data_IF_675735766335
#
_entry.id   IF_675735766335
#
_cell.length_a   1.000
_cell.length_b   1.000
_cell.length_c   1.000
_cell.angle_alpha   90.00
_cell.angle_beta   90.00
_cell.angle_gamma   90.00
#
_symmetry.space_group_name_H-M   'P 1'
#
loop_
_entity.id
_entity.type
_entity.pdbx_description
1 polymer ?
#
# COMPACT_ATOMS: atom_id res chain seq x y z
N UNK A 1 12.98 7.94 7.58
CA UNK A 1 12.34 7.34 8.45
C UNK A 1 12.64 7.25 10.25
N UNK A 2 11.61 7.32 9.95
CA UNK A 2 11.56 7.34 11.75
C UNK A 2 12.34 6.85 12.76
N UNK A 3 12.60 7.14 14.00
CA UNK A 3 13.71 6.35 14.89
C UNK A 3 12.22 5.54 15.56
N UNK A 4 12.21 3.88 15.18
CA UNK A 4 10.89 3.00 16.12
C UNK A 4 11.97 2.48 17.21
N UNK A 5 11.03 2.62 18.49
CA UNK A 5 11.84 2.35 19.80
C UNK A 5 10.51 1.36 20.45
N UNK A 6 10.67 0.59 21.64
CA UNK A 6 9.72 0.27 22.34
C UNK A 6 8.35 1.11 22.75
N UNK A 7 9.33 2.42 23.14
CA UNK A 7 7.77 3.36 23.78
C UNK A 7 7.05 4.11 22.59
N UNK A 8 7.41 3.55 21.34
CA UNK A 8 6.82 4.40 19.86
C UNK A 8 5.50 3.96 19.81
N UNK A 9 4.45 4.79 19.75
CA UNK A 9 3.40 4.59 19.50
C UNK A 9 2.88 4.18 18.34
N UNK A 10 1.76 2.82 18.32
CA UNK A 10 1.17 2.33 17.34
C UNK A 10 0.60 3.34 16.14
N UNK A 11 0.09 3.86 16.49
CA UNK A 11 -0.34 5.50 15.35
C UNK A 11 0.49 5.79 14.80
N UNK A 12 1.95 6.25 15.17
CA UNK A 12 2.46 6.91 14.55
C UNK A 12 3.48 6.18 13.40
N UNK A 13 3.94 4.47 13.58
CA UNK A 13 4.42 3.39 13.40
C UNK A 13 3.43 3.25 11.85
N UNK A 14 1.66 3.30 12.34
CA UNK A 14 0.92 3.30 11.03
C UNK A 14 1.34 4.15 10.09
N UNK A 15 1.21 5.62 10.52
CA UNK A 15 1.46 6.58 9.54
C UNK A 15 2.84 6.76 8.24
N UNK A 16 3.92 6.11 9.66
CA UNK A 16 5.32 6.16 8.90
C UNK A 16 5.02 5.20 8.26
N UNK A 17 4.84 4.03 8.18
CA UNK A 17 4.90 2.63 7.65
C UNK A 17 3.64 2.27 6.66
N UNK A 18 3.42 2.74 5.77
CA UNK A 18 1.66 1.73 5.42
C UNK A 18 1.55 0.52 5.43
N UNK A 19 2.31 -0.11 5.61
CA UNK A 19 2.24 -1.90 5.11
C UNK A 19 2.38 -2.58 6.62
N UNK A 20 2.60 -1.58 8.02
CA UNK A 20 2.69 -1.91 9.29
C UNK A 20 1.26 -2.71 9.45
N UNK A 21 0.20 -2.23 9.48
CA UNK A 21 -0.97 -2.96 10.49
C UNK A 21 -1.27 -4.24 9.43
N UNK A 22 -0.65 -4.63 7.86
CA UNK A 22 -0.35 -6.14 7.59
C UNK A 22 0.37 -7.04 7.84
N UNK A 23 2.12 -5.84 7.95
CA UNK A 23 3.12 -6.53 8.83
C UNK A 23 2.53 -7.55 10.20
N UNK A 24 2.02 -6.64 10.80
CA UNK A 24 1.15 -6.76 12.41
C UNK A 24 0.86 -8.05 12.32
N UNK A 25 -0.21 -8.19 11.74
CA UNK A 25 -1.45 -9.35 11.32
C UNK A 25 -0.71 -10.32 10.76
N UNK A 26 0.33 -10.58 9.87
CA UNK A 26 0.66 -11.53 8.99
C UNK A 26 1.34 -12.28 9.90
N UNK A 27 2.29 -12.13 10.92
CA UNK A 27 2.93 -12.34 11.76
C UNK A 27 2.67 -12.89 13.09
N UNK A 28 1.37 -11.90 13.82
CA UNK A 28 1.26 -11.84 15.45
C UNK A 28 -0.44 -11.86 15.33
N UNK A 29 -0.68 -11.92 13.52
CA UNK A 29 -2.36 -12.02 14.11
C UNK A 29 -3.24 -10.56 14.92
N UNK A 30 -2.07 -10.03 14.85
CA UNK A 30 -2.96 -8.33 15.17
C UNK A 30 -3.63 -7.01 14.30
N UNK A 31 -4.36 -6.84 14.94
CA UNK A 31 -5.22 -5.48 14.40
C UNK A 31 -6.08 -6.05 12.62
N UNK A 32 -6.39 -7.40 13.12
CA UNK A 32 -7.52 -7.37 11.60
C UNK A 32 -8.99 -7.80 12.35
N UNK A 33 -9.00 -7.68 13.23
CA UNK A 33 -10.96 -7.22 13.95
C UNK A 33 -10.59 -6.27 15.34
N UNK A 34 -11.53 -5.94 15.41
CA UNK A 34 -12.04 -5.05 16.57
C UNK A 34 -11.46 -5.31 17.93
N UNK A 35 -11.72 -6.67 18.30
CA UNK A 35 -11.16 -7.26 19.43
C UNK A 35 -9.68 -8.08 20.06
N UNK A 36 -9.03 -7.81 18.49
CA UNK A 36 -7.26 -7.86 18.61
C UNK A 36 -6.54 -6.48 18.10
N UNK A 37 -7.25 -5.85 18.14
CA UNK A 37 -6.86 -4.08 17.58
C UNK A 37 -6.35 -3.87 18.74
N UNK A 38 -5.24 -2.84 18.28
CA UNK A 38 -4.74 -2.09 19.10
C UNK A 38 -4.99 -0.60 18.51
N UNK A 39 -5.18 0.45 19.99
CA UNK A 39 -5.24 1.96 20.38
C UNK A 39 -3.43 2.77 19.80
N UNK A 40 -4.44 3.50 18.73
CA UNK A 40 -3.65 4.23 18.24
C UNK A 40 -2.33 4.89 19.20
N UNK A 41 -2.79 4.88 20.22
CA UNK A 41 -1.79 5.97 21.28
C UNK A 41 -0.89 4.50 22.15
N UNK A 42 -1.37 3.26 21.76
CA UNK A 42 -0.73 2.22 22.53
C UNK A 42 0.88 1.97 21.95
N UNK A 43 1.71 1.92 22.95
CA UNK A 43 3.26 1.62 22.32
C UNK A 43 3.39 0.19 21.92
N UNK A 44 4.45 -0.14 21.18
CA UNK A 44 5.07 -1.39 20.91
C UNK A 44 5.32 -2.31 22.09
N UNK A 45 5.68 -1.80 23.16
CA UNK A 45 6.00 -2.91 24.69
C UNK A 45 5.08 -2.85 25.17
N UNK A 46 3.89 -2.19 25.63
CA UNK A 46 2.47 -2.30 25.61
C UNK A 46 1.94 -3.70 24.94
N UNK A 47 1.94 -2.91 23.64
CA UNK A 47 1.57 -4.24 22.68
C UNK A 47 1.98 -5.46 23.18
N UNK A 48 3.09 -5.75 23.00
CA UNK A 48 4.04 -6.71 23.18
C UNK A 48 3.46 -7.84 24.51
N UNK A 49 3.49 -6.95 25.35
CA UNK A 49 3.83 -7.39 27.22
C UNK A 49 2.04 -8.50 26.99
N UNK A 50 1.11 -7.37 26.36
CA UNK A 50 -0.26 -8.14 26.39
C UNK A 50 -0.63 -9.10 25.40
N UNK A 51 0.29 -9.28 24.59
CA UNK A 51 -0.01 -10.54 23.11
C UNK A 51 1.27 -11.21 23.86
N UNK A 52 1.30 -12.01 24.72
CA UNK A 52 1.97 -13.40 25.23
C UNK A 52 3.56 -13.21 25.46
N UNK A 53 4.10 -11.53 25.72
CA UNK A 53 5.32 -11.00 25.91
C UNK A 53 6.54 -11.34 25.03
N UNK A 54 5.73 -10.69 24.04
CA UNK A 54 6.81 -10.56 22.59
C UNK A 54 8.23 -9.77 22.76
N UNK A 55 8.98 -9.95 22.35
CA UNK A 55 9.77 -9.12 22.84
C UNK A 55 10.01 -7.64 21.92
N UNK A 56 10.30 -6.63 22.71
CA UNK A 56 9.91 -5.60 21.53
C UNK A 56 10.95 -5.06 20.52
N UNK A 57 11.98 -5.61 20.58
CA UNK A 57 13.04 -5.34 19.51
C UNK A 57 12.59 -7.14 18.39
N UNK A 58 12.28 -7.48 18.39
CA UNK A 58 11.51 -9.00 17.99
C UNK A 58 10.78 -8.17 16.75
N UNK A 59 9.85 -7.39 17.29
CA UNK A 59 8.74 -6.66 16.33
C UNK A 59 8.83 -5.42 15.99
N UNK A 60 9.78 -4.71 16.58
CA UNK A 60 10.40 -3.51 15.86
C UNK A 60 10.99 -3.80 14.38
N UNK A 61 12.13 -4.97 14.68
CA UNK A 61 13.15 -5.33 13.25
C UNK A 61 11.58 -5.94 12.56
N UNK A 62 10.83 -7.01 12.99
CA UNK A 62 9.98 -7.46 11.63
C UNK A 62 9.23 -6.05 11.03
N UNK A 63 8.40 -5.45 11.44
CA UNK A 63 8.11 -3.57 11.12
C UNK A 63 9.11 -3.12 10.24
N UNK A 64 10.59 -3.09 10.09
CA UNK A 64 11.49 -2.71 9.36
C UNK A 64 11.62 -3.27 8.05
N UNK A 65 11.79 -4.62 8.51
CA UNK A 65 12.31 -5.33 7.23
C UNK A 65 11.02 -5.23 6.51
N UNK A 66 9.79 -5.38 6.71
CA UNK A 66 8.22 -5.13 6.22
C UNK A 66 8.32 -3.96 5.35
N UNK A 67 8.51 -2.56 6.19
CA UNK A 67 8.88 -1.64 5.62
C UNK A 67 9.84 -1.07 4.23
N UNK A 68 10.70 -2.42 4.49
CA UNK A 68 11.89 -1.83 3.50
C UNK A 68 11.60 -2.70 2.55
N UNK A 69 11.22 -3.60 2.43
CA UNK A 69 10.15 -4.83 1.52
C UNK A 69 9.48 -4.04 0.86
N UNK A 70 8.37 -3.24 1.55
CA UNK A 70 7.36 -2.36 0.72
C UNK A 70 8.20 -1.26 -0.40
N UNK A 71 9.59 -1.08 0.39
CA UNK A 71 9.98 0.22 -0.40
C UNK A 71 10.51 0.09 -2.04
N UNK A 72 10.93 -1.42 -2.06
CA UNK A 72 11.31 -2.21 -3.10
C UNK A 72 10.31 -2.27 -4.24
N UNK A 73 8.96 -2.25 -3.69
CA UNK A 73 7.74 -2.03 -4.84
C UNK A 73 7.46 -0.77 -5.21
N UNK A 74 8.09 0.16 -4.71
CA UNK A 74 7.55 1.75 -4.90
C UNK A 74 8.28 2.38 -6.11
N UNK A 75 7.21 2.62 -7.12
CA UNK A 75 8.15 3.31 -8.67
C UNK A 75 7.54 4.90 -8.31
N UNK A 76 8.58 5.80 -8.42
CA UNK A 76 8.20 7.12 -8.91
C UNK A 76 7.63 7.76 -9.68
N UNK A 77 6.42 8.40 -9.97
CA UNK A 77 5.59 9.13 -11.10
C UNK A 77 6.69 8.92 -12.61
N UNK A 78 7.52 9.27 -12.22
CA UNK A 78 8.35 9.55 -13.22
C UNK A 78 9.06 8.18 -14.00
N UNK A 79 9.39 6.99 -13.37
CA UNK A 79 9.58 5.73 -13.49
C UNK A 79 8.67 4.92 -14.13
N UNK A 80 7.13 5.62 -13.55
CA UNK A 80 5.88 4.64 -14.38
C UNK A 80 5.36 5.84 -15.41
N UNK A 81 5.94 6.77 -15.40
CA UNK A 81 5.20 7.35 -16.94
C UNK A 81 6.40 6.51 -18.37
N UNK A 82 7.99 6.62 -17.67
CA UNK A 82 8.34 6.16 -19.08
C UNK A 82 8.25 4.97 -19.04
N UNK A 83 7.66 3.80 -18.40
CA UNK A 83 7.25 2.59 -18.20
C UNK A 83 6.09 2.35 -19.36
N UNK A 84 5.21 3.41 -18.99
CA UNK A 84 3.80 3.47 -19.64
C UNK A 84 4.26 3.56 -21.01
N UNK A 85 5.00 4.32 -21.19
CA UNK A 85 5.48 4.57 -22.91
C UNK A 85 6.79 3.54 -23.71
N UNK A 86 7.07 2.72 -22.92
CA UNK A 86 7.74 1.63 -23.55
C UNK A 86 6.95 0.87 -24.33
N UNK A 87 7.86 0.11 -25.10
CA UNK A 87 7.09 -0.57 -26.39
C UNK A 87 6.33 -2.28 -25.42
N UNK A 88 6.42 -2.65 -24.32
CA UNK A 88 5.57 -3.39 -23.26
C UNK A 88 5.34 -2.68 -22.48
N UNK A 89 4.29 -1.81 -22.30
CA UNK A 89 3.94 -1.07 -21.16
C UNK A 89 3.17 -1.86 -19.93
N UNK A 90 3.29 -1.61 -18.91
CA UNK A 90 2.27 -2.62 -17.41
C UNK A 90 1.15 -1.82 -17.91
N UNK A 91 -0.12 -2.67 -16.85
CA UNK A 91 -1.30 -2.29 -16.80
C UNK A 91 -1.08 -1.40 -15.88
N UNK A 92 -1.89 -0.45 -15.71
CA UNK A 92 -1.80 0.72 -14.75
C UNK A 92 -3.67 0.49 -14.10
N UNK A 93 -3.70 0.19 -12.53
CA UNK A 93 -4.75 -0.45 -12.10
C UNK A 93 -5.11 0.73 -11.23
N UNK A 94 -5.84 1.35 -11.40
CA UNK A 94 -6.88 2.10 -10.30
C UNK A 94 -7.55 1.48 -8.78
N UNK A 95 -6.50 1.39 -7.70
CA UNK A 95 -7.05 0.64 -6.32
C UNK A 95 -8.41 1.51 -5.56
N UNK A 96 -8.56 2.68 -6.19
CA UNK A 96 -9.90 3.50 -5.83
C UNK A 96 -11.37 3.19 -5.72
N UNK A 97 -11.68 3.91 -5.51
CA UNK A 97 -13.46 3.74 -5.12
C UNK A 97 -13.64 4.03 -6.69
N UNK A 98 -14.97 3.72 -7.29
CA UNK A 98 -15.66 4.02 -8.41
C UNK A 98 -16.01 5.44 -8.94
N UNK A 99 -16.26 5.97 -7.60
CA UNK A 99 -16.56 7.43 -7.58
C UNK A 99 -15.44 8.02 -7.85
N UNK A 100 -14.33 8.23 -7.12
CA UNK A 100 -13.10 8.62 -7.37
C UNK A 100 -12.85 8.72 -8.73
N UNK A 101 -12.79 7.35 -9.54
CA UNK A 101 -12.21 6.88 -10.43
C UNK A 101 -12.72 7.57 -11.82
N UNK A 102 -14.69 7.63 -11.66
CA UNK A 102 -15.23 8.74 -12.35
C UNK A 102 -14.34 10.04 -12.45
N UNK A 103 -14.53 10.55 -11.50
CA UNK A 103 -14.35 11.91 -10.79
C UNK A 103 -13.24 11.97 -11.66
N UNK A 104 -11.92 11.52 -11.50
CA UNK A 104 -10.51 11.90 -11.54
C UNK A 104 -9.91 10.77 -11.74
N UNK A 105 -9.29 10.51 -13.37
CA UNK A 105 -8.29 9.60 -13.39
C UNK A 105 -7.23 9.51 -14.36
N UNK A 106 -6.55 8.26 -14.49
CA UNK A 106 -5.02 8.65 -15.30
C UNK A 106 -5.30 8.17 -16.40
N UNK A 107 -5.47 8.67 -17.82
CA UNK A 107 -5.66 8.28 -19.02
C UNK A 107 -4.85 7.09 -19.06
N UNK A 108 -5.42 6.14 -19.83
CA UNK A 108 -5.08 4.61 -20.02
C UNK A 108 -5.37 3.84 -18.83
N UNK A 109 -5.10 4.12 -17.66
CA UNK A 109 -5.33 3.19 -16.65
C UNK A 109 -6.75 2.17 -16.58
N UNK A 110 -6.74 1.71 -15.78
CA UNK A 110 -8.06 0.42 -15.64
C UNK A 110 -8.71 0.54 -14.14
N UNK A 111 -9.67 0.45 -14.07
CA UNK A 111 -10.26 0.61 -12.71
C UNK A 111 -10.43 -1.08 -12.12
N UNK A 112 -10.00 -1.14 -11.18
CA UNK A 112 -9.63 -2.44 -10.54
C UNK A 112 -10.86 -3.28 -9.81
N UNK A 113 -11.46 -4.02 -10.69
CA UNK A 113 -13.13 -4.71 -10.90
C UNK A 113 -12.62 -6.30 -10.44
N UNK A 114 -13.16 -7.02 -9.69
CA UNK A 114 -13.27 -8.48 -9.49
C UNK A 114 -13.01 -9.23 -10.42
N UNK A 115 -13.74 -8.57 -11.50
CA UNK A 115 -13.53 -9.55 -13.00
C UNK A 115 -12.20 -9.42 -13.84
N UNK A 116 -11.99 -8.17 -13.65
CA UNK A 116 -10.92 -8.02 -14.17
C UNK A 116 -9.78 -8.45 -13.34
N UNK A 117 -9.51 -8.57 -12.14
CA UNK A 117 -8.56 -9.45 -11.11
C UNK A 117 -8.47 -10.48 -11.92
N UNK A 118 -9.70 -11.45 -11.53
CA UNK A 118 -9.50 -12.72 -11.68
C UNK A 118 -9.07 -13.35 -13.24
N UNK A 119 -9.54 -12.91 -14.08
CA UNK A 119 -8.96 -12.86 -16.31
C UNK A 119 -7.45 -12.36 -15.53
N UNK A 120 -7.02 -11.50 -15.00
CA UNK A 120 -5.30 -11.44 -14.98
C UNK A 120 -5.01 -12.05 -14.55
N UNK A 121 -5.58 -12.73 -13.35
CA UNK A 121 -5.16 -14.07 -12.18
C UNK A 121 -5.19 -15.13 -13.22
N UNK A 122 -6.00 -15.52 -13.96
CA UNK A 122 -6.30 -17.06 -15.03
C UNK A 122 -5.62 -16.87 -16.40
N UNK A 123 -5.03 -15.90 -16.14
CA UNK A 123 -4.57 -15.48 -18.29
C UNK A 123 -3.20 -15.12 -18.28
N UNK A 124 -2.80 -14.37 -17.06
CA UNK A 124 -1.51 -13.52 -17.56
C UNK A 124 -0.86 -13.14 -16.19
N UNK A 125 0.05 -14.16 -15.63
CA UNK A 125 0.67 -14.20 -14.40
C UNK A 125 1.85 -13.25 -14.42
N UNK A 126 2.60 -13.14 -15.87
CA UNK A 126 4.05 -12.64 -15.82
C UNK A 126 3.57 -11.10 -16.52
N UNK A 127 1.85 -10.90 -16.49
CA UNK A 127 1.82 -9.30 -16.45
C UNK A 127 2.30 -8.29 -16.05
N UNK A 128 3.33 -7.20 -16.58
CA UNK A 128 3.77 -5.90 -15.31
C UNK A 128 2.66 -5.61 -14.92
N UNK A 129 2.70 -5.27 -13.98
CA UNK A 129 1.02 -4.65 -13.12
C UNK A 129 1.82 -3.21 -12.29
N UNK A 130 0.80 -1.98 -12.62
CA UNK A 130 1.34 -0.56 -11.65
C UNK A 130 -0.11 -0.78 -10.75
N UNK A 131 -0.14 -0.38 -10.22
CA UNK A 131 -1.51 -0.30 -9.15
C UNK A 131 -0.95 1.50 -8.41
N UNK A 132 -2.31 2.02 -8.17
CA UNK A 132 -2.41 3.26 -7.45
C UNK A 132 -3.42 2.95 -6.46
N UNK A 133 -3.62 4.30 -5.57
CA UNK A 133 -4.68 4.78 -5.04
C UNK A 133 -4.43 6.38 -4.82
N UNK A 134 -4.97 7.00 -4.14
CA UNK A 134 -5.10 8.27 -3.81
C UNK A 134 -3.71 8.58 -3.55
N UNK A 135 -3.13 8.02 -2.55
CA UNK A 135 -1.49 8.34 -2.19
C UNK A 135 -0.67 7.35 -1.80
N UNK A 136 -0.83 6.17 -2.58
CA UNK A 136 0.34 5.15 -2.82
C UNK A 136 0.11 4.27 -1.07
N UNK A 137 -0.17 4.51 0.01
CA UNK A 137 -0.78 3.41 0.92
C UNK A 137 -1.78 2.37 0.97
N UNK A 138 -2.83 1.98 0.28
CA UNK A 138 -3.66 1.68 0.29
C UNK A 138 -3.37 0.55 -1.05
N UNK A 139 -2.97 1.11 -1.93
CA UNK A 139 -2.06 -0.15 -3.26
C UNK A 139 -1.00 -0.38 -2.82
N UNK A 140 -0.33 -0.64 -1.75
CA UNK A 140 0.34 -1.82 -0.99
C UNK A 140 -0.17 -3.02 -0.62
N UNK A 141 -1.36 -3.01 0.10
CA UNK A 141 -2.05 -4.48 0.50
C UNK A 141 -2.69 -4.55 -0.60
N UNK A 142 -3.03 -4.21 -1.49
CA UNK A 142 -3.51 -4.72 -2.90
C UNK A 142 -2.25 -5.41 -3.60
N UNK A 143 -1.11 -4.82 -3.72
CA UNK A 143 0.19 -5.18 -4.36
C UNK A 143 0.99 -6.56 -3.78
N UNK A 144 0.84 -6.29 -2.39
CA UNK A 144 0.93 -7.91 -1.57
C UNK A 144 0.13 -9.07 -1.78
N UNK A 145 -1.48 -8.54 -1.97
CA UNK A 145 -2.20 -9.45 -1.87
C UNK A 145 -2.19 -10.31 -3.80
N UNK A 146 -1.95 -9.61 -4.72
CA UNK A 146 -1.58 -9.66 -6.11
C UNK A 146 -0.29 -10.98 -6.32
N UNK A 147 0.70 -10.38 -5.44
CA UNK A 147 2.31 -11.16 -5.16
C UNK A 147 1.83 -12.40 -4.34
N UNK A 148 0.71 -12.29 -3.41
CA UNK A 148 0.45 -13.59 -2.92
C UNK A 148 -0.24 -14.95 -3.60
N UNK A 149 -0.82 -13.71 -4.63
CA UNK A 149 -1.73 -14.78 -6.19
C UNK A 149 -0.94 -15.03 -6.94
N UNK A 150 0.61 -15.36 -7.30
CA UNK A 150 1.50 -15.30 -7.90
C UNK A 150 1.48 -14.17 -9.10
N UNK A 151 1.00 -13.22 -9.02
CA UNK A 151 1.32 -11.71 -10.08
C UNK A 151 2.72 -11.27 -9.47
N UNK A 152 3.41 -11.90 -9.26
CA UNK A 152 5.07 -11.25 -9.33
C UNK A 152 5.87 -10.07 -10.17
N UNK A 153 5.38 -10.02 -11.30
CA UNK A 153 5.78 -8.24 -11.76
C UNK A 153 4.55 -7.37 -11.42
N UNK A 154 4.31 -7.16 -10.05
CA UNK A 154 3.43 -6.00 -9.50
C UNK A 154 4.03 -5.08 -8.74
N UNK A 155 3.79 -4.24 -9.25
CA UNK A 155 4.44 -2.51 -8.64
C UNK A 155 3.73 -2.08 -7.89
N UNK A 156 3.56 -0.99 -7.20
CA UNK A 156 2.80 0.52 -6.83
C UNK A 156 3.38 1.79 -6.89
N UNK A 157 2.37 2.77 -7.55
CA UNK A 157 3.07 4.34 -7.70
C UNK A 157 3.22 5.15 -6.48
N UNK A 158 4.19 5.25 -6.13
CA UNK A 158 4.64 6.05 -4.75
C UNK A 158 4.14 7.18 -4.97
N UNK A 159 3.00 7.50 -4.32
CA UNK A 159 2.01 8.84 -3.39
C UNK A 159 0.65 8.84 -4.72
N UNK A 160 0.05 8.04 -5.05
CA UNK A 160 -0.70 7.80 -5.90
C UNK A 160 -1.01 8.71 -7.08
N UNK A 161 -2.10 8.98 -7.32
CA UNK A 161 -2.87 9.40 -8.26
C UNK A 161 -2.40 11.38 -7.62
N UNK A 162 -2.73 11.35 -6.50
CA UNK A 162 -2.27 12.73 -6.29
C UNK A 162 -0.35 13.59 -6.15
N UNK A 163 0.40 11.96 -5.93
CA UNK A 163 1.39 12.26 -6.62
C UNK A 163 1.95 12.33 -8.31
N UNK A 164 1.04 11.84 -9.03
CA UNK A 164 0.92 11.99 -10.77
C UNK A 164 0.48 13.24 -10.78
N UNK A 165 -1.00 13.81 -10.19
CA UNK A 165 -0.99 15.20 -10.52
C UNK A 165 -0.27 16.33 -10.25
N UNK A 166 0.57 16.21 -9.06
CA UNK A 166 1.95 16.95 -8.74
C UNK A 166 2.75 17.33 -10.09
N UNK A 167 3.31 15.86 -10.26
CA UNK A 167 4.79 15.70 -10.58
C UNK A 167 4.59 15.23 -12.35
N UNK A 168 3.43 14.83 -12.98
CA UNK A 168 3.39 14.33 -14.64
C UNK A 168 2.52 15.37 -15.01
N UNK A 169 1.13 15.32 -14.45
CA UNK A 169 0.26 15.96 -15.20
C UNK A 169 -0.88 16.91 -14.08
N UNK A 170 -0.40 18.19 -14.19
CA UNK A 170 -1.05 18.94 -13.01
C UNK A 170 -2.63 19.17 -13.86
N UNK A 171 -2.91 18.98 -14.86
CA UNK A 171 -4.15 19.43 -15.39
C UNK A 171 -5.13 18.38 -14.78
N UNK A 172 -4.63 17.31 -14.05
CA UNK A 172 -5.59 16.48 -13.03
C UNK A 172 -5.52 17.41 -11.66
N UNK A 173 -6.45 17.45 -11.44
CA UNK A 173 -7.48 18.19 -10.25
C UNK A 173 -6.88 17.36 -8.61
N UNK A 174 -6.20 18.11 -8.15
CA UNK A 174 -6.06 17.32 -6.56
C UNK A 174 -7.56 17.45 -5.86
N UNK A 175 -7.51 16.70 -5.12
CA UNK A 175 -8.31 16.55 -4.22
C UNK A 175 -8.37 15.76 -2.65
N UNK A 176 -8.79 16.38 -1.58
CA UNK A 176 -8.73 15.82 -0.31
C UNK A 176 -10.17 14.69 0.03
N UNK A 177 -9.53 13.24 0.68
CA UNK A 177 -11.12 12.98 1.23
C UNK A 177 -11.16 13.23 2.27
N UNK A 178 -12.38 13.58 2.63
CA UNK A 178 -13.20 13.71 3.97
C UNK A 178 -13.22 12.80 4.70
N UNK A 179 -12.45 12.00 5.96
CA UNK A 179 -12.42 11.49 6.31
C UNK A 179 -14.11 11.77 7.41
N UNK A 180 -14.85 10.95 7.26
CA UNK A 180 -16.16 11.20 8.19
C UNK A 180 -15.47 10.25 9.32
N UNK A 181 -15.76 11.24 10.46
CA UNK A 181 -15.07 11.24 11.93
C UNK A 181 -16.10 10.08 12.97
#
# INVERSE_FOLDING_TARGET
>A
MINIDATTAIGEILDAYPGARRALFSRYHLGGCQSCGFSPNESIESLCARNGGIPPEEMIEHLRQAHEHDQLLLLTPIVVKELLGSENPPVLLDCRTREEHEAVTITGCKFLTQELQQQLFATSPDQAIILFDHQGKHALDTCAWFLGHGMKNTRVMHGGIDAWSRDIDPSLPRYQLEIES
#
